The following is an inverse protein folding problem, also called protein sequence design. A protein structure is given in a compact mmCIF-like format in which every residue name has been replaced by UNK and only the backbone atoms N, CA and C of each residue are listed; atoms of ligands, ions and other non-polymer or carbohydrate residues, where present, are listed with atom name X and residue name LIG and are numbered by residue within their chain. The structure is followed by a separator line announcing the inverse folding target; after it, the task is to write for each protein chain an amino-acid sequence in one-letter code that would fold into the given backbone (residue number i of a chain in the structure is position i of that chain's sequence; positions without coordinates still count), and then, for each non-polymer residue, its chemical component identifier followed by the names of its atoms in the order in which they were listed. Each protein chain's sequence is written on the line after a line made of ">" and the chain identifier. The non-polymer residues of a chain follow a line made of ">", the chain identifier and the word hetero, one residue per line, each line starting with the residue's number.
data_IF_352272562730
#
_entry.id   IF_352272562730
#
_cell.length_a   1.000
_cell.length_b   1.000
_cell.length_c   1.000
_cell.angle_alpha   90.00
_cell.angle_beta   90.00
_cell.angle_gamma   90.00
#
_symmetry.space_group_name_H-M   'P 1'
#
loop_
_entity.id
_entity.type
_entity.pdbx_description
1 polymer ?
#
# COMPACT_ATOMS: atom_id res chain seq x y z
N UNK A 1 10.12 8.01 31.21
CA UNK A 1 11.09 7.53 29.55
C UNK A 1 12.03 6.23 30.27
N UNK A 2 12.24 5.95 28.79
CA UNK A 2 12.91 4.15 29.36
C UNK A 2 14.40 4.34 28.13
N UNK A 3 15.35 4.63 29.37
CA UNK A 3 17.15 4.85 28.60
C UNK A 3 17.12 3.58 27.72
N UNK A 4 17.61 3.82 26.39
CA UNK A 4 17.98 3.25 25.35
C UNK A 4 16.85 3.01 24.51
N UNK A 5 15.75 3.35 24.87
CA UNK A 5 14.41 2.99 24.10
C UNK A 5 14.46 3.91 22.46
N UNK A 6 14.24 3.61 21.49
CA UNK A 6 13.77 4.30 20.39
C UNK A 6 11.79 4.03 20.20
N UNK A 7 11.11 4.69 19.90
CA UNK A 7 9.78 4.66 19.68
C UNK A 7 9.77 5.32 18.54
N UNK A 8 9.46 4.54 17.60
CA UNK A 8 9.13 4.11 16.10
C UNK A 8 7.81 4.87 15.96
N UNK A 9 7.13 5.72 15.28
CA UNK A 9 5.84 6.28 14.60
C UNK A 9 5.93 6.04 13.08
N UNK A 10 5.18 5.43 12.41
CA UNK A 10 5.19 4.92 11.24
C UNK A 10 3.50 5.18 10.75
N UNK A 11 3.75 6.91 10.00
CA UNK A 11 2.29 7.02 9.39
C UNK A 11 2.39 7.06 7.34
N UNK A 12 1.08 6.75 7.17
CA UNK A 12 0.89 6.55 5.91
C UNK A 12 0.60 5.11 5.16
N UNK A 13 2.09 4.95 4.47
CA UNK A 13 1.44 3.57 3.71
C UNK A 13 2.68 2.89 4.25
N UNK A 14 2.31 0.90 3.38
CA UNK A 14 3.37 -0.17 3.27
C UNK A 14 4.61 0.15 2.93
N UNK A 15 4.73 1.26 2.16
CA UNK A 15 6.43 1.42 2.06
C UNK A 15 6.89 2.30 3.01
N UNK A 16 6.91 2.91 3.69
CA UNK A 16 7.06 3.55 4.73
C UNK A 16 6.89 2.69 5.89
N UNK A 17 5.85 1.49 6.20
CA UNK A 17 6.49 1.06 7.12
C UNK A 17 7.72 -0.22 7.04
N UNK A 18 7.52 -0.94 5.59
CA UNK A 18 9.43 -1.32 5.15
C UNK A 18 10.39 -0.23 5.44
N UNK A 19 10.26 0.68 5.47
CA UNK A 19 11.54 1.68 5.65
C UNK A 19 11.50 2.02 7.28
N UNK A 20 10.94 1.80 7.96
CA UNK A 20 10.75 1.52 9.56
C UNK A 20 11.35 0.86 9.78
N UNK A 21 11.27 -0.65 9.37
CA UNK A 21 11.14 -1.64 9.53
C UNK A 21 12.29 -2.09 9.80
N UNK A 22 13.30 -1.53 8.26
CA UNK A 22 14.70 -1.28 8.02
C UNK A 22 15.81 -0.53 9.24
N UNK A 23 15.14 0.39 9.61
CA UNK A 23 15.46 1.38 10.28
C UNK A 23 15.69 0.81 11.70
N UNK A 24 14.53 0.04 12.21
CA UNK A 24 14.38 -0.49 13.63
C UNK A 24 15.48 -1.31 13.47
N UNK A 25 15.51 -2.54 12.63
CA UNK A 25 16.45 -3.67 12.49
C UNK A 25 18.08 -2.95 12.51
N UNK A 26 17.98 -1.84 11.59
CA UNK A 26 20.07 -1.40 12.48
C UNK A 26 19.84 -0.62 13.81
N UNK A 27 18.81 -0.52 14.17
CA UNK A 27 18.51 0.35 15.70
C UNK A 27 18.98 -0.91 16.93
N UNK A 28 18.44 -1.99 16.68
CA UNK A 28 18.34 -3.15 17.56
C UNK A 28 19.95 -3.52 17.33
N UNK A 29 19.95 -3.33 16.33
CA UNK A 29 21.91 -4.09 15.94
C UNK A 29 23.13 -3.42 16.95
N UNK A 30 22.58 -2.25 16.89
CA UNK A 30 23.38 -0.98 17.51
C UNK A 30 22.98 -1.37 19.02
N UNK A 31 21.98 -1.79 19.64
CA UNK A 31 21.70 -2.47 20.83
C UNK A 31 20.38 -1.35 21.25
N UNK A 32 19.92 -0.58 20.55
CA UNK A 32 18.63 0.10 21.35
C UNK A 32 17.67 -0.89 21.20
N UNK A 33 16.41 -0.68 22.10
CA UNK A 33 15.26 -0.96 22.47
C UNK A 33 13.77 -0.39 20.98
N UNK A 34 13.68 -1.25 20.49
CA UNK A 34 12.79 -0.71 19.24
C UNK A 34 11.37 -1.02 19.85
N UNK A 35 9.73 0.16 20.21
CA UNK A 35 8.77 -0.04 19.88
C UNK A 35 8.45 1.15 18.92
N UNK A 36 7.60 -0.43 17.92
CA UNK A 36 6.87 0.59 17.30
C UNK A 36 4.92 0.82 17.16
N UNK A 37 4.83 2.21 16.86
CA UNK A 37 3.14 2.55 17.16
C UNK A 37 2.84 2.30 18.29
N UNK A 38 3.35 2.42 19.49
CA UNK A 38 2.97 2.56 21.04
C UNK A 38 2.06 3.61 21.23
N UNK A 39 0.82 2.99 21.45
CA UNK A 39 -0.30 3.87 22.14
C UNK A 39 0.23 4.84 23.54
N UNK A 40 1.25 4.49 24.08
CA UNK A 40 1.69 5.06 25.19
C UNK A 40 3.56 4.71 24.99
N UNK A 41 4.21 5.82 24.35
CA UNK A 41 5.36 5.93 23.66
C UNK A 41 6.39 6.20 25.20
N UNK A 42 7.57 5.50 25.60
CA UNK A 42 7.91 5.94 26.39
C UNK A 42 9.54 5.92 26.83
N UNK A 43 10.16 5.86 25.64
CA UNK A 43 11.34 5.69 25.19
C UNK A 43 12.40 7.33 25.28
N UNK A 44 13.22 7.26 25.38
CA UNK A 44 14.29 8.68 25.56
C UNK A 44 13.95 9.37 23.99
N UNK A 45 13.97 8.14 22.94
CA UNK A 45 14.09 9.19 21.94
C UNK A 45 13.20 8.47 20.67
N UNK A 46 12.70 9.84 19.69
CA UNK A 46 11.29 9.18 19.19
C UNK A 46 11.11 9.09 17.70
N UNK A 47 11.38 8.65 16.77
CA UNK A 47 11.33 8.64 15.07
C UNK A 47 10.28 8.67 14.28
N UNK A 48 9.63 9.66 13.87
CA UNK A 48 8.65 9.70 13.33
C UNK A 48 8.95 9.90 11.91
N UNK A 49 8.11 8.49 10.83
CA UNK A 49 8.03 8.37 9.81
C UNK A 49 7.16 9.04 9.37
N UNK A 50 7.03 9.87 8.33
CA UNK A 50 6.04 10.78 7.91
C UNK A 50 5.80 10.69 6.51
N UNK A 51 4.23 10.85 6.53
CA UNK A 51 3.48 10.55 5.13
C UNK A 51 3.62 12.60 4.36
N UNK A 52 3.72 12.38 3.55
CA UNK A 52 3.55 13.88 2.53
C UNK A 52 3.02 14.41 1.53
N UNK A 53 2.26 13.09 1.01
CA UNK A 53 1.11 12.29 -0.04
C UNK A 53 0.14 13.16 -0.76
N UNK A 54 -0.75 13.63 0.42
CA UNK A 54 -2.12 14.47 0.02
C UNK A 54 -2.00 15.06 1.35
N UNK A 55 -3.11 15.95 1.15
CA UNK A 55 -2.98 17.21 2.59
C UNK A 55 -3.28 16.82 3.89
N UNK A 56 -4.26 15.48 3.74
CA UNK A 56 -4.49 15.30 4.96
C UNK A 56 -3.84 14.38 6.12
N UNK A 57 -3.21 13.47 4.33
CA UNK A 57 -2.06 12.82 5.58
C UNK A 57 -0.76 14.03 5.63
N UNK A 58 -0.20 14.81 5.29
CA UNK A 58 0.40 15.85 5.56
C UNK A 58 -0.04 16.56 7.28
N UNK A 59 -1.22 16.68 7.38
CA UNK A 59 -2.05 17.51 8.48
C UNK A 59 -1.63 16.62 9.56
N UNK A 60 -1.99 15.38 9.10
CA UNK A 60 -1.89 14.19 10.46
C UNK A 60 -0.21 13.84 11.00
N UNK A 61 0.55 14.02 9.81
CA UNK A 61 2.27 14.02 10.21
C UNK A 61 2.24 14.92 10.99
N UNK A 62 1.70 16.55 10.67
CA UNK A 62 2.15 17.66 11.39
C UNK A 62 1.91 17.49 12.56
N UNK A 63 0.42 16.92 12.92
CA UNK A 63 -0.46 17.16 14.03
C UNK A 63 0.79 15.91 15.20
N UNK A 64 0.68 15.01 15.04
CA UNK A 64 1.95 13.67 15.29
C UNK A 64 3.00 14.62 15.70
N UNK A 65 3.72 15.19 14.58
CA UNK A 65 5.01 15.56 15.05
C UNK A 65 4.99 16.53 16.27
N UNK A 66 3.76 17.58 16.32
CA UNK A 66 3.57 18.69 17.52
C UNK A 66 3.03 17.90 18.98
N UNK A 67 2.84 16.92 18.74
CA UNK A 67 1.99 16.07 20.17
C UNK A 67 3.76 15.56 20.56
N UNK A 68 4.30 15.26 19.73
CA UNK A 68 5.83 14.67 20.18
C UNK A 68 6.90 15.60 20.87
N UNK A 69 6.44 16.84 20.20
CA UNK A 69 6.86 18.02 20.81
C UNK A 69 6.42 18.33 21.73
N UNK A 70 5.18 18.40 22.14
CA UNK A 70 4.65 18.90 23.25
C UNK A 70 5.06 17.73 24.53
N UNK A 71 5.68 16.37 24.03
CA UNK A 71 6.02 15.70 25.05
C UNK A 71 7.54 15.66 25.58
N UNK A 72 8.14 16.08 24.47
CA UNK A 72 9.37 16.76 24.67
C UNK A 72 9.29 17.84 25.63
N UNK A 73 8.78 18.63 25.26
CA UNK A 73 8.63 20.11 26.62
C UNK A 73 8.29 19.61 27.70
N UNK A 74 7.64 18.61 27.90
CA UNK A 74 7.05 18.02 29.34
C UNK A 74 7.85 17.28 30.10
N UNK A 75 9.23 16.84 29.28
CA UNK A 75 10.34 16.33 29.93
C UNK A 75 9.68 14.60 29.49
N UNK A 76 8.97 14.15 28.72
CA UNK A 76 8.73 12.69 28.84
C UNK A 76 9.31 12.17 27.40
N UNK A 77 9.82 12.88 26.52
CA UNK A 77 10.94 12.65 25.57
C UNK A 77 12.20 13.59 25.26
N UNK A 78 13.14 13.01 25.40
CA UNK A 78 14.57 13.72 25.26
C UNK A 78 15.48 14.18 23.78
N UNK A 79 14.77 13.51 22.72
CA UNK A 79 15.26 13.73 21.20
C UNK A 79 14.01 13.05 20.34
N UNK A 80 14.21 14.14 19.29
CA UNK A 80 12.61 14.17 18.63
C UNK A 80 13.49 14.19 17.44
N UNK A 81 13.27 13.10 16.11
CA UNK A 81 13.58 13.19 15.09
C UNK A 81 12.44 12.68 13.99
N UNK A 82 12.79 13.60 12.89
CA UNK A 82 11.62 13.15 11.70
C UNK A 82 12.34 13.15 10.75
N UNK A 83 11.59 12.06 10.13
CA UNK A 83 12.44 11.29 8.52
C UNK A 83 11.07 11.48 7.64
N UNK A 84 10.88 10.71 6.38
CA UNK A 84 10.08 10.05 5.56
C UNK A 84 9.37 11.47 4.67
N UNK A 85 8.10 11.20 3.81
CA UNK A 85 7.81 11.73 2.55
C UNK A 85 7.58 12.72 2.69
N UNK A 86 6.77 13.84 4.23
CA UNK A 86 6.86 15.04 3.91
C UNK A 86 8.12 15.65 4.76
N UNK A 87 8.99 15.04 5.18
CA UNK A 87 10.04 15.86 5.78
C UNK A 87 10.97 15.68 4.37
N UNK A 88 10.98 14.24 3.70
CA UNK A 88 11.68 14.71 1.97
C UNK A 88 11.16 16.46 1.50
N UNK A 89 10.09 16.56 1.14
CA UNK A 89 9.41 17.53 0.67
C UNK A 89 9.75 18.90 1.20
N UNK A 90 9.54 18.71 2.67
CA UNK A 90 9.52 20.00 3.05
C UNK A 90 10.41 19.95 4.17
N UNK A 91 11.55 20.23 4.26
CA UNK A 91 12.51 19.76 4.93
C UNK A 91 13.18 21.51 5.34
N UNK A 92 13.16 22.02 5.19
CA UNK A 92 13.67 23.89 5.00
C UNK A 92 12.50 24.60 6.10
N UNK A 93 11.26 24.53 5.52
CA UNK A 93 10.33 24.65 5.93
C UNK A 93 9.80 24.23 7.50
N UNK A 94 9.83 22.96 7.24
CA UNK A 94 9.26 22.20 8.75
C UNK A 94 10.68 22.60 9.79
N UNK A 95 12.18 22.76 9.48
CA UNK A 95 12.75 23.42 10.50
C UNK A 95 12.80 24.33 11.07
N UNK A 96 12.30 25.27 9.87
CA UNK A 96 12.42 26.86 10.70
C UNK A 96 10.63 26.92 11.38
N UNK A 97 9.54 25.86 11.11
CA UNK A 97 8.67 25.90 11.76
C UNK A 97 8.30 25.60 12.90
N UNK A 98 8.91 24.40 13.37
CA UNK A 98 8.75 23.64 14.12
C UNK A 98 10.51 23.10 14.56
N UNK A 99 11.40 24.12 14.97
CA UNK A 99 12.45 24.63 16.03
C UNK A 99 12.84 23.22 17.02
N UNK A 100 11.87 22.85 17.69
CA UNK A 100 11.92 21.99 18.36
C UNK A 100 12.08 20.71 18.31
N UNK A 101 12.27 20.15 17.34
CA UNK A 101 12.54 19.07 16.54
C UNK A 101 13.86 19.26 16.38
N UNK A 102 14.59 17.62 16.90
CA UNK A 102 16.22 18.10 17.21
C UNK A 102 17.19 17.74 15.41
N UNK A 103 15.87 17.02 14.76
CA UNK A 103 16.91 17.04 13.54
C UNK A 103 15.40 16.52 12.21
N UNK A 104 15.26 17.15 11.36
CA UNK A 104 14.53 16.93 9.95
C UNK A 104 15.67 15.97 9.10
N UNK A 105 15.03 14.85 8.64
CA UNK A 105 15.60 13.53 7.81
C UNK A 105 15.17 13.37 6.61
N UNK A 106 15.41 13.70 5.42
CA UNK A 106 14.80 13.08 3.81
C UNK A 106 14.38 11.51 3.93
N UNK A 107 13.97 11.16 3.21
CA UNK A 107 13.33 9.99 3.23
C UNK A 107 14.23 8.65 3.02
N UNK A 108 15.13 8.91 2.57
CA UNK A 108 16.69 8.11 2.66
C UNK A 108 17.87 8.48 2.96
N UNK A 109 17.67 9.34 3.97
CA UNK A 109 19.07 9.75 5.25
C UNK A 109 18.63 9.06 6.23
N UNK A 110 18.52 7.75 6.52
CA UNK A 110 18.76 6.85 7.26
C UNK A 110 19.78 6.46 8.15
N UNK A 111 20.72 6.33 7.17
CA UNK A 111 22.12 6.23 7.42
C UNK A 111 22.96 7.63 8.36
N UNK A 112 22.26 8.71 7.60
CA UNK A 112 22.92 10.14 8.70
C UNK A 112 22.00 9.78 10.38
N UNK A 113 21.05 9.19 10.34
CA UNK A 113 20.16 9.59 11.67
C UNK A 113 20.74 8.53 12.67
N UNK A 114 21.33 7.08 12.04
CA UNK A 114 21.91 6.86 13.00
C UNK A 114 23.54 7.16 13.47
N UNK A 115 23.94 7.74 12.66
CA UNK A 115 25.43 8.31 13.00
C UNK A 115 25.18 9.64 13.97
N UNK A 116 23.53 10.20 13.38
CA UNK A 116 23.78 11.69 14.75
C UNK A 116 23.27 10.70 16.01
N UNK A 117 22.85 9.50 16.32
CA UNK A 117 22.80 8.86 17.15
C UNK A 117 23.96 8.47 17.88
N UNK A 118 24.75 8.55 17.25
CA UNK A 118 26.59 8.35 18.01
C UNK A 118 26.89 6.10 17.22
N UNK A 119 26.47 6.21 16.76
CA UNK A 119 25.91 4.76 16.05
C UNK A 119 26.54 4.90 14.37
N UNK A 120 27.12 3.60 13.50
CA UNK A 120 27.32 2.70 12.31
C UNK A 120 26.22 2.20 12.15
N UNK A 121 25.83 2.21 10.96
CA UNK A 121 25.23 1.04 9.89
C UNK A 121 26.06 -0.07 9.92
N UNK A 122 25.33 -1.11 10.28
CA UNK A 122 25.45 -2.60 10.56
C UNK A 122 25.40 -3.29 8.94
N UNK A 123 26.42 -3.35 8.04
CA UNK A 123 25.96 -3.98 7.25
C UNK A 123 25.70 -5.59 7.40
N UNK A 124 25.63 -6.27 8.30
CA UNK A 124 25.03 -7.71 8.65
C UNK A 124 23.38 -7.34 8.58
N UNK A 125 23.08 -6.41 8.37
CA UNK A 125 21.78 -5.92 8.91
C UNK A 125 20.99 -4.99 7.50
N UNK A 126 22.15 -5.52 6.43
CA UNK A 126 21.51 -4.96 5.33
C UNK A 126 20.51 -5.68 4.51
N UNK A 127 19.32 -4.86 4.30
CA UNK A 127 17.74 -5.99 3.74
C UNK A 127 17.13 -6.43 4.62
N UNK A 128 17.90 -6.66 5.45
CA UNK A 128 17.17 -7.19 6.64
C UNK A 128 15.88 -6.33 7.65
N UNK A 129 14.49 -6.91 8.37
CA UNK A 129 13.81 -6.22 9.15
C UNK A 129 13.05 -6.58 10.09
N UNK A 130 12.96 -5.78 10.94
CA UNK A 130 12.34 -6.10 12.30
C UNK A 130 10.68 -6.06 11.83
N UNK A 131 9.90 -7.33 11.18
CA UNK A 131 8.98 -7.49 10.89
C UNK A 131 7.65 -6.75 12.11
N UNK A 132 7.17 -6.03 11.96
CA UNK A 132 5.68 -4.67 12.31
C UNK A 132 4.55 -5.79 12.16
N UNK A 133 4.50 -6.58 11.14
CA UNK A 133 2.74 -6.72 10.76
C UNK A 133 3.17 -8.46 11.49
N UNK A 134 1.62 -8.94 11.39
CA UNK A 134 1.41 -10.36 11.85
C UNK A 134 2.47 -10.92 11.39
N UNK A 135 2.66 -12.24 12.28
CA UNK A 135 4.50 -12.65 11.56
C UNK A 135 4.07 -13.59 9.95
N UNK A 136 2.94 -13.69 9.98
CA UNK A 136 2.23 -14.35 8.83
C UNK A 136 2.26 -14.16 7.41
N UNK A 137 2.39 -12.68 7.38
CA UNK A 137 2.71 -12.00 6.12
C UNK A 137 3.64 -10.59 6.30
N UNK A 138 4.16 -10.07 4.98
CA UNK A 138 5.14 -9.08 4.54
C UNK A 138 4.91 -8.53 3.72
N UNK A 139 5.00 -7.18 4.03
CA UNK A 139 5.32 -6.45 2.79
C UNK A 139 6.75 -6.27 2.07
N UNK A 140 6.94 -6.57 0.75
CA UNK A 140 7.85 -6.86 -0.39
C UNK A 140 8.11 -5.43 -0.86
N UNK A 141 9.07 -4.61 -1.05
CA UNK A 141 9.14 -3.37 -1.62
C UNK A 141 10.08 -3.65 -2.60
N UNK A 142 9.92 -3.67 -3.96
CA UNK A 142 10.78 -4.07 -5.05
C UNK A 142 11.28 -3.22 -5.84
N UNK A 143 10.89 -1.84 -5.72
CA UNK A 143 11.65 -0.45 -6.28
C UNK A 143 11.31 0.37 -5.26
N UNK A 144 11.61 1.94 -5.60
CA UNK A 144 11.23 2.71 -5.01
C UNK A 144 11.46 4.12 -6.43
N UNK A 145 10.40 5.05 -6.02
CA UNK A 145 10.33 6.61 -7.22
C UNK A 145 9.79 5.67 -8.33
N UNK A 146 9.14 6.30 -9.56
CA UNK A 146 8.04 6.59 -10.54
C UNK A 146 8.90 7.25 -11.36
N UNK A 147 8.51 6.91 -12.82
CA UNK A 147 9.18 7.36 -13.76
C UNK A 147 7.61 7.74 -14.43
N UNK A 148 6.38 7.40 -13.60
CA UNK A 148 5.22 8.65 -14.63
C UNK A 148 5.44 9.55 -14.23
N UNK A 149 4.70 10.46 -15.27
CA UNK A 149 4.34 11.97 -15.01
C UNK A 149 2.80 11.63 -14.97
N UNK A 150 1.91 11.16 -14.11
CA UNK A 150 0.37 11.55 -13.95
C UNK A 150 0.80 13.01 -13.04
N UNK A 151 -0.36 14.19 -13.86
CA UNK A 151 -0.42 15.27 -13.59
C UNK A 151 -0.57 15.84 -11.79
N UNK A 152 -1.47 14.36 -11.50
CA UNK A 152 -1.59 15.00 -10.12
C UNK A 152 -0.71 14.49 -8.86
N UNK A 153 0.51 13.52 -9.46
CA UNK A 153 0.94 13.01 -8.62
C UNK A 153 2.27 13.68 -7.66
N UNK A 154 2.35 13.42 -6.32
CA UNK A 154 3.65 14.16 -6.07
C UNK A 154 4.54 13.55 -5.44
N UNK A 155 4.67 11.84 -6.21
CA UNK A 155 5.24 10.66 -5.80
C UNK A 155 6.65 11.05 -6.65
N UNK A 156 7.37 11.58 -8.12
CA UNK A 156 7.98 12.02 -8.08
C UNK A 156 8.92 13.06 -7.84
N UNK A 157 8.36 14.26 -6.97
CA UNK A 157 8.96 15.08 -5.91
C UNK A 157 9.52 14.65 -4.88
N UNK A 158 9.08 13.65 -4.36
CA UNK A 158 9.29 13.18 -2.99
C UNK A 158 10.26 11.81 -3.26
N UNK A 159 9.93 10.78 -4.00
CA UNK A 159 11.12 9.64 -4.09
C UNK A 159 12.22 9.87 -5.34
N UNK A 160 11.59 10.48 -6.68
CA UNK A 160 12.75 10.83 -7.97
C UNK A 160 12.02 9.53 -8.24
N UNK A 161 13.31 9.62 -9.39
CA UNK A 161 12.65 8.65 -10.35
C UNK A 161 13.31 7.24 -9.99
N UNK A 162 12.15 6.20 -11.13
CA UNK A 162 12.37 4.16 -10.51
C UNK A 162 13.61 3.97 -10.51
N UNK A 163 13.68 2.90 -9.49
CA UNK A 163 14.76 2.82 -8.90
C UNK A 163 14.50 1.11 -8.59
N UNK A 164 14.40 0.19 -9.09
CA UNK A 164 14.65 -1.34 -9.09
C UNK A 164 15.93 -1.59 -8.01
N UNK A 165 15.24 -2.67 -6.88
CA UNK A 165 16.43 -3.28 -6.29
C UNK A 165 16.19 -4.88 -7.11
N UNK A 166 17.73 -5.42 -6.53
CA UNK A 166 18.30 -5.95 -7.97
C UNK A 166 17.39 -7.80 -7.26
N UNK A 167 17.13 -8.45 -8.25
CA UNK A 167 16.05 -9.38 -7.98
C UNK A 167 17.09 -10.45 -7.31
N UNK A 168 17.70 -10.84 -7.06
CA UNK A 168 18.59 -11.79 -5.85
C UNK A 168 18.56 -11.21 -5.25
N UNK A 169 18.33 -9.84 -3.89
CA UNK A 169 18.25 -9.11 -2.95
C UNK A 169 16.80 -9.44 -2.40
N UNK A 170 16.04 -9.19 -3.05
CA UNK A 170 14.35 -9.48 -3.06
C UNK A 170 13.97 -10.76 -2.94
N UNK A 171 14.91 -11.79 -4.16
CA UNK A 171 14.78 -13.62 -3.66
C UNK A 171 15.05 -13.77 -2.34
N UNK A 172 16.13 -13.28 -1.71
CA UNK A 172 16.86 -13.91 -0.54
C UNK A 172 16.04 -13.67 0.45
N UNK A 173 15.63 -12.22 0.63
CA UNK A 173 14.89 -11.62 1.57
C UNK A 173 13.31 -12.41 1.48
N UNK A 174 13.02 -12.82 0.46
CA UNK A 174 11.51 -13.41 0.56
C UNK A 174 11.86 -14.76 1.45
N UNK A 175 13.22 -15.36 0.39
CA UNK A 175 13.43 -16.62 1.40
C UNK A 175 13.61 -16.51 2.70
N UNK A 176 14.54 -15.60 3.29
CA UNK A 176 14.63 -15.64 4.64
C UNK A 176 13.07 -15.48 5.35
N UNK A 177 12.26 -14.47 5.12
CA UNK A 177 11.27 -14.46 5.65
C UNK A 177 10.36 -15.48 5.43
N UNK A 178 10.23 -16.43 3.98
CA UNK A 178 9.58 -17.68 4.72
C UNK A 178 10.11 -18.70 5.31
N UNK A 179 11.55 -18.92 5.68
CA UNK A 179 12.23 -19.38 6.41
C UNK A 179 11.57 -19.36 7.80
N UNK A 180 11.28 -18.12 8.13
CA UNK A 180 11.13 -17.84 9.31
C UNK A 180 9.59 -17.66 9.87
N UNK A 181 9.06 -18.40 9.05
CA UNK A 181 7.08 -18.27 8.67
C UNK A 181 6.55 -17.54 8.22
N UNK A 182 6.68 -16.28 7.58
CA UNK A 182 6.04 -15.38 6.53
C UNK A 182 5.66 -16.61 5.61
N UNK A 183 3.78 -16.47 4.92
CA UNK A 183 3.11 -17.34 4.32
C UNK A 183 2.41 -16.60 3.16
N UNK A 184 2.45 -15.12 3.09
CA UNK A 184 2.25 -14.45 2.61
C UNK A 184 3.46 -13.05 2.01
N UNK A 185 2.90 -12.44 1.13
CA UNK A 185 4.27 -11.92 0.97
C UNK A 185 3.27 -10.61 -0.26
N UNK A 186 2.97 -9.54 -0.32
CA UNK A 186 2.56 -8.49 -0.53
C UNK A 186 3.63 -7.44 -1.24
N UNK A 187 3.69 -7.99 -2.88
CA UNK A 187 4.66 -7.23 -3.55
C UNK A 187 4.31 -5.71 -3.80
N UNK A 188 5.14 -4.86 -3.44
CA UNK A 188 4.64 -3.16 -3.51
C UNK A 188 5.71 -2.36 -4.03
N UNK A 189 5.05 -1.32 -4.62
CA UNK A 189 6.22 -0.09 -4.56
C UNK A 189 5.26 1.10 -5.46
N UNK A 190 5.55 1.80 -6.12
CA UNK A 190 4.86 3.27 -6.62
C UNK A 190 3.91 2.78 -8.30
N UNK A 191 4.83 1.66 -8.95
CA UNK A 191 4.28 1.30 -10.20
C UNK A 191 4.67 -0.03 -10.39
N UNK A 192 4.42 -0.86 -9.67
CA UNK A 192 4.79 -2.36 -10.07
C UNK A 192 4.73 -3.09 -11.01
N UNK A 193 4.21 -2.48 -12.54
CA UNK A 193 4.93 -3.42 -13.70
C UNK A 193 6.29 -2.45 -14.60
N UNK A 194 6.78 -1.60 -14.07
CA UNK A 194 7.82 -0.79 -14.20
C UNK A 194 9.21 -1.84 -13.67
N UNK A 195 8.78 -2.87 -12.88
CA UNK A 195 10.02 -3.04 -11.91
C UNK A 195 11.27 -3.84 -13.31
N UNK A 196 12.53 -3.48 -13.04
CA UNK A 196 13.42 -3.94 -14.36
C UNK A 196 14.07 -3.08 -15.38
N UNK A 197 12.56 -2.09 -15.58
CA UNK A 197 13.16 -1.71 -16.82
C UNK A 197 13.99 -0.23 -16.90
N UNK A 198 14.14 0.37 -16.00
CA UNK A 198 15.48 1.25 -14.95
C UNK A 198 16.86 0.36 -15.32
N UNK A 199 17.07 -1.34 -15.26
CA UNK A 199 18.22 -2.09 -15.37
C UNK A 199 18.52 -1.89 -16.73
N UNK A 200 17.77 -2.88 -17.65
CA UNK A 200 18.16 -3.26 -19.08
C UNK A 200 16.98 -2.65 -20.19
N UNK A 201 15.96 -1.85 -19.60
CA UNK A 201 14.53 -1.69 -20.60
C UNK A 201 13.59 -2.67 -20.64
N UNK A 202 14.18 -4.11 -19.76
CA UNK A 202 12.97 -4.74 -20.07
C UNK A 202 11.92 -5.12 -18.85
N UNK A 203 10.71 -5.22 -18.55
CA UNK A 203 9.88 -5.51 -17.39
C UNK A 203 10.34 -6.93 -17.15
N UNK A 204 11.23 -6.87 -15.87
CA UNK A 204 11.46 -8.13 -14.90
C UNK A 204 10.16 -9.07 -14.21
N UNK A 205 9.15 -7.77 -14.34
CA UNK A 205 8.25 -8.50 -12.82
C UNK A 205 7.72 -9.59 -13.12
N UNK A 206 7.57 -10.30 -14.36
CA UNK A 206 7.12 -11.50 -14.56
C UNK A 206 7.71 -12.97 -13.98
N UNK A 207 9.17 -12.49 -14.81
CA UNK A 207 10.55 -12.96 -13.53
C UNK A 207 10.56 -13.04 -12.29
N UNK A 208 10.87 -12.08 -11.80
CA UNK A 208 10.70 -11.90 -10.24
C UNK A 208 9.49 -12.75 -9.57
N UNK A 209 8.19 -12.19 -10.05
CA UNK A 209 6.80 -13.14 -9.07
C UNK A 209 7.17 -14.93 -9.53
N UNK A 210 7.58 -15.26 -10.72
CA UNK A 210 7.61 -16.29 -10.94
C UNK A 210 8.41 -16.82 -10.40
N UNK A 211 9.56 -16.73 -10.09
CA UNK A 211 11.03 -17.07 -8.71
C UNK A 211 10.36 -17.27 -7.75
N UNK A 212 9.81 -15.87 -7.27
CA UNK A 212 9.47 -15.62 -5.64
C UNK A 212 8.61 -17.06 -5.46
N UNK A 213 7.91 -17.48 -6.08
CA UNK A 213 6.46 -18.72 -6.13
C UNK A 213 6.83 -19.89 -5.85
N UNK A 214 8.01 -20.01 -6.45
CA UNK A 214 8.70 -21.10 -6.43
C UNK A 214 9.65 -20.82 -5.17
N UNK A 215 9.92 -20.26 -4.40
CA UNK A 215 10.64 -20.29 -3.44
C UNK A 215 9.61 -21.47 -1.62
N UNK A 216 10.53 -21.78 -1.06
CA UNK A 216 9.45 -23.08 -0.18
C UNK A 216 9.35 -22.20 0.82
N UNK A 217 7.84 -22.49 1.38
CA UNK A 217 7.29 -21.41 2.20
C UNK A 217 6.42 -20.31 1.89
N UNK A 218 6.43 -19.85 0.25
CA UNK A 218 5.78 -19.15 -0.11
C UNK A 218 4.26 -20.09 -0.32
N UNK A 219 3.53 -19.22 0.15
CA UNK A 219 1.99 -19.91 0.25
C UNK A 219 0.83 -18.50 -1.06
N UNK A 220 1.29 -17.00 -0.33
CA UNK A 220 0.39 -16.38 -1.35
C UNK A 220 1.89 -15.41 -1.58
N UNK A 221 1.40 -14.52 -2.75
CA UNK A 221 1.70 -13.02 -3.40
C UNK A 221 0.88 -12.88 -3.55
N UNK A 222 0.84 -11.55 -3.42
CA UNK A 222 -0.49 -10.46 -4.41
C UNK A 222 0.33 -9.27 -4.56
N UNK A 223 -0.04 -8.15 -5.97
CA UNK A 223 0.24 -7.50 -6.22
C UNK A 223 -0.48 -6.45 -6.77
N UNK A 224 0.31 -5.17 -6.03
CA UNK A 224 -0.07 -3.81 -5.93
C UNK A 224 0.28 -3.10 -6.60
N UNK A 225 -0.10 -1.70 -6.87
CA UNK A 225 -0.29 -0.72 -7.84
C UNK A 225 0.32 -1.29 -9.31
N UNK A 226 0.00 -1.86 -9.84
CA UNK A 226 0.07 -1.89 -11.42
C UNK A 226 -0.34 -0.37 -12.38
N UNK A 227 0.45 -0.71 -13.81
CA UNK A 227 -0.09 0.51 -14.11
C UNK A 227 -0.37 -0.38 -15.72
N UNK A 228 -1.66 0.62 -16.31
CA UNK A 228 -2.46 -0.43 -17.49
C UNK A 228 -1.75 -0.04 -18.55
N UNK A 229 -1.14 0.70 -18.67
CA UNK A 229 0.19 1.49 -20.01
C UNK A 229 1.56 0.38 -20.05
N UNK A 230 1.44 -0.43 -21.00
CA UNK A 230 2.50 -0.88 -21.21
C UNK A 230 2.41 -2.48 -20.38
N UNK A 231 1.18 -3.15 -20.26
CA UNK A 231 1.74 -4.01 -19.06
C UNK A 231 2.33 -4.64 -19.64
N UNK A 232 3.04 -5.71 -19.29
CA UNK A 232 3.79 -6.71 -19.18
C UNK A 232 2.38 -8.28 -19.36
N UNK A 233 1.99 -8.64 -20.21
CA UNK A 233 0.72 -9.91 -20.41
C UNK A 233 0.99 -11.17 -20.26
N UNK A 234 2.28 -11.56 -19.89
CA UNK A 234 3.12 -12.29 -19.75
C UNK A 234 2.87 -13.00 -18.46
N UNK A 235 2.87 -11.73 -17.20
CA UNK A 235 2.45 -11.45 -15.59
C UNK A 235 1.18 -12.08 -15.80
N UNK A 236 -0.01 -12.36 -16.62
CA UNK A 236 -1.29 -12.90 -16.21
C UNK A 236 -0.94 -14.59 -16.39
N UNK A 237 -0.16 -14.86 -17.13
CA UNK A 237 0.11 -16.36 -17.42
C UNK A 237 0.85 -17.30 -16.12
N UNK A 238 1.69 -16.19 -15.60
CA UNK A 238 2.16 -16.50 -14.11
C UNK A 238 0.84 -16.63 -13.09
N UNK A 239 0.20 -15.22 -13.08
CA UNK A 239 -1.58 -15.46 -12.03
C UNK A 239 -1.80 -16.52 -12.06
N UNK A 240 -2.21 -17.10 -13.64
CA UNK A 240 -3.46 -18.01 -13.75
C UNK A 240 -2.68 -19.39 -13.40
N UNK A 241 -1.24 -19.74 -13.45
CA UNK A 241 -0.95 -20.62 -12.80
C UNK A 241 -0.08 -21.13 -12.16
N UNK A 242 0.04 -20.05 -11.47
CA UNK A 242 1.06 -20.10 -10.41
C UNK A 242 -0.11 -20.41 -9.10
N UNK A 243 -0.60 -21.15 -8.50
CA UNK A 243 -1.08 -21.35 -7.10
C UNK A 243 -0.59 -20.47 -5.82
N UNK A 244 0.19 -20.07 -5.99
CA UNK A 244 0.83 -18.98 -4.77
C UNK A 244 0.69 -17.69 -5.45
N UNK A 245 0.84 -17.39 -6.88
CA UNK A 245 0.12 -16.09 -7.00
C UNK A 245 -1.51 -16.12 -7.03
N UNK A 246 -1.86 -14.91 -5.71
CA UNK A 246 -3.23 -14.58 -5.50
C UNK A 246 -3.68 -13.93 -7.04
N UNK A 247 -5.25 -14.60 -7.23
CA UNK A 247 -6.49 -14.16 -8.35
C UNK A 247 -6.30 -12.66 -8.05
N UNK A 248 -5.37 -11.73 -7.94
CA UNK A 248 -5.76 -10.32 -7.19
C UNK A 248 -4.62 -9.94 -7.94
N UNK A 249 -5.40 -8.57 -8.60
CA UNK A 249 -4.78 -7.86 -8.97
C UNK A 249 -4.92 -5.99 -8.79
N UNK A 250 -4.32 -5.12 -8.56
CA UNK A 250 -4.17 -3.52 -7.66
C UNK A 250 -4.00 -3.19 -9.02
N UNK A 251 -4.75 -2.11 -9.68
CA UNK A 251 -4.44 -1.22 -11.16
C UNK A 251 -4.63 -0.18 -10.83
N UNK A 252 -4.57 1.19 -10.42
CA UNK A 252 -4.60 2.50 -10.55
C UNK A 252 -5.52 2.94 -11.94
N UNK A 253 -6.14 3.04 -12.10
CA UNK A 253 -7.04 3.49 -13.15
C UNK A 253 -7.10 5.18 -13.05
N UNK A 254 -7.93 5.53 -12.11
CA UNK A 254 -8.06 7.08 -12.17
C UNK A 254 -9.13 7.26 -12.41
N UNK A 255 -9.50 7.27 -14.08
CA UNK A 255 -10.60 7.68 -14.59
C UNK A 255 -10.64 6.82 -15.89
N UNK A 256 -11.95 7.00 -16.77
CA UNK A 256 -11.93 6.27 -17.75
C UNK A 256 -12.12 7.49 -18.95
N UNK A 257 -12.71 8.63 -18.92
CA UNK A 257 -12.91 9.66 -19.84
C UNK A 257 -12.01 9.93 -21.09
N UNK A 258 -11.66 9.65 -21.91
CA UNK A 258 -10.24 10.47 -22.46
C UNK A 258 -10.01 11.84 -22.45
N UNK A 259 -11.06 12.79 -21.93
CA UNK A 259 -10.64 13.90 -21.62
C UNK A 259 -10.09 14.07 -20.34
N UNK A 260 -10.32 13.41 -19.47
CA UNK A 260 -9.69 13.09 -18.17
C UNK A 260 -8.20 12.29 -17.92
N UNK A 261 -8.22 11.42 -19.03
CA UNK A 261 -6.62 10.84 -18.61
C UNK A 261 -5.94 11.48 -19.63
N UNK A 262 -6.44 12.51 -20.67
CA UNK A 262 -5.38 12.96 -21.40
C UNK A 262 -4.94 14.50 -20.66
N UNK A 263 -5.81 15.10 -19.79
CA UNK A 263 -5.28 15.96 -18.85
C UNK A 263 -4.35 15.47 -17.88
N UNK A 264 -5.13 14.38 -17.02
CA UNK A 264 -4.20 13.04 -15.94
C UNK A 264 -2.94 13.23 -16.41
N UNK A 265 -2.53 13.29 -17.84
CA UNK A 265 -1.37 12.42 -18.32
C UNK A 265 -1.02 11.20 -18.34
N UNK A 266 -2.10 10.33 -18.22
CA UNK A 266 -2.47 8.42 -17.99
C UNK A 266 -1.77 7.96 -19.26
N UNK A 267 -1.83 8.33 -20.45
CA UNK A 267 -1.15 8.06 -21.47
C UNK A 267 -2.04 6.78 -21.98
N UNK A 268 -3.18 6.49 -21.61
CA UNK A 268 -4.22 5.65 -21.88
C UNK A 268 -5.29 6.43 -22.75
N UNK A 269 -6.08 5.62 -23.31
CA UNK A 269 -7.47 6.18 -24.36
C UNK A 269 -8.51 5.24 -22.97
N UNK A 270 -9.70 5.77 -23.08
CA UNK A 270 -10.98 4.49 -22.57
C UNK A 270 -10.88 3.49 -23.55
N UNK A 271 -11.01 3.43 -24.58
CA UNK A 271 -10.58 2.14 -25.57
C UNK A 271 -9.82 0.94 -25.28
N UNK A 272 -8.28 1.72 -24.51
CA UNK A 272 -7.41 1.03 -24.46
C UNK A 272 -7.99 0.75 -22.83
N UNK A 273 -8.17 1.23 -22.07
CA UNK A 273 -8.90 0.78 -20.80
C UNK A 273 -9.60 -0.45 -20.74
N UNK A 274 -11.30 -0.06 -21.22
CA UNK A 274 -11.62 -1.14 -21.66
C UNK A 274 -11.10 -2.37 -22.46
N UNK A 275 -10.50 -2.19 -23.00
CA UNK A 275 -10.15 -3.60 -23.62
C UNK A 275 -8.88 -4.29 -22.79
N UNK A 276 -7.90 -3.40 -21.52
CA UNK A 276 -7.12 -3.64 -21.02
C UNK A 276 -8.30 -4.58 -20.08
N UNK A 277 -8.98 -4.67 -19.09
CA UNK A 277 -10.11 -5.08 -18.36
C UNK A 277 -10.74 -6.20 -18.92
N UNK A 278 -11.42 -5.88 -20.07
CA UNK A 278 -11.72 -7.56 -21.09
C UNK A 278 -10.39 -8.22 -21.16
N UNK A 279 -9.54 -8.15 -21.17
CA UNK A 279 -8.34 -8.67 -21.81
C UNK A 279 -7.92 -9.73 -20.09
N UNK A 280 -7.62 -8.76 -19.01
CA UNK A 280 -7.97 -9.31 -17.43
C UNK A 280 -8.55 -10.41 -17.47
N UNK A 281 -10.23 -10.34 -17.43
CA UNK A 281 -11.42 -11.28 -17.33
C UNK A 281 -10.87 -12.45 -18.28
N UNK A 282 -10.78 -12.11 -19.68
CA UNK A 282 -10.57 -13.45 -20.50
C UNK A 282 -9.36 -14.21 -20.26
N UNK A 283 -8.34 -13.53 -20.04
CA UNK A 283 -7.23 -14.21 -19.66
C UNK A 283 -7.05 -15.18 -18.41
N UNK A 284 -7.82 -14.48 -17.36
CA UNK A 284 -7.94 -14.88 -15.49
C UNK A 284 -8.97 -14.60 -15.30
N UNK A 285 -10.57 -15.46 -15.55
CA UNK A 285 -11.60 -15.12 -15.33
C UNK A 285 -11.80 -15.35 -13.83
N UNK A 286 -10.91 -15.75 -12.64
CA UNK A 286 -11.60 -15.90 -11.41
C UNK A 286 -10.45 -14.58 -10.77
N UNK A 287 -10.27 -13.68 -11.94
CA UNK A 287 -9.13 -12.58 -11.54
C UNK A 287 -9.96 -11.28 -10.61
N UNK A 288 -10.07 -10.99 -9.51
CA UNK A 288 -10.30 -10.29 -8.54
C UNK A 288 -9.42 -8.62 -8.49
N UNK A 289 -10.17 -7.47 -9.42
CA UNK A 289 -9.72 -6.43 -9.72
C UNK A 289 -10.35 -5.48 -9.18
N UNK A 290 -8.67 -5.03 -8.16
CA UNK A 290 -8.74 -3.66 -7.26
C UNK A 290 -8.22 -2.65 -8.27
N UNK A 291 -8.97 -1.32 -7.88
CA UNK A 291 -9.07 -0.32 -8.52
C UNK A 291 -9.14 1.00 -7.86
N UNK A 292 -8.43 2.08 -8.45
CA UNK A 292 -8.44 3.38 -8.06
C UNK A 292 -9.17 4.38 -8.41
N UNK A 293 -9.86 5.33 -8.28
CA UNK A 293 -10.27 6.21 -8.92
C UNK A 293 -10.21 7.44 -8.74
N UNK A 294 -10.11 8.46 -9.01
CA UNK A 294 -10.30 10.02 -8.65
C UNK A 294 -11.76 10.96 -9.34
N UNK A 295 -12.35 11.59 -8.55
CA UNK A 295 -13.49 12.60 -8.68
C UNK A 295 -13.04 14.17 -8.86
N UNK A 296 -13.48 14.84 -9.52
CA UNK A 296 -12.88 16.60 -9.65
C UNK A 296 -12.27 16.74 -9.51
N UNK A 297 -11.32 16.06 -10.80
CA UNK A 297 -10.01 16.66 -11.20
C UNK A 297 -10.55 18.18 -12.18
N UNK A 298 -8.88 18.58 -11.41
CA UNK A 298 -9.65 20.24 -12.44
C UNK A 298 -10.04 20.11 -13.98
N UNK A 299 -10.97 20.64 -14.15
CA UNK A 299 -11.74 20.49 -15.72
C UNK A 299 -12.74 19.15 -15.36
N UNK A 300 -12.92 18.49 -15.00
CA UNK A 300 -13.68 17.50 -15.01
C UNK A 300 -15.44 17.49 -15.21
N UNK A 301 -15.93 17.46 -16.00
CA UNK A 301 -17.42 17.66 -16.24
C UNK A 301 -18.45 16.94 -15.89
N UNK A 302 -19.97 16.89 -15.73
CA UNK A 302 -20.67 16.11 -15.33
C UNK A 302 -20.94 15.18 -16.15
N UNK A 303 -20.32 15.16 -18.21
CA UNK A 303 -20.08 14.28 -18.65
C UNK A 303 -19.17 13.37 -18.45
N UNK A 304 -17.94 13.87 -17.80
CA UNK A 304 -17.18 12.75 -17.59
C UNK A 304 -17.68 12.05 -16.58
N UNK A 305 -18.05 12.58 -15.48
CA UNK A 305 -18.09 11.78 -14.46
C UNK A 305 -19.40 10.73 -14.62
N UNK A 306 -20.18 11.44 -15.49
CA UNK A 306 -21.53 9.70 -16.04
C UNK A 306 -20.54 9.06 -16.69
N UNK A 307 -19.94 9.43 -17.50
CA UNK A 307 -18.96 8.25 -18.21
C UNK A 307 -18.20 7.50 -17.14
N UNK A 308 -17.62 8.07 -16.28
CA UNK A 308 -16.95 6.85 -15.16
C UNK A 308 -17.71 5.87 -14.55
N UNK A 309 -19.72 6.67 -14.07
CA UNK A 309 -20.08 5.69 -13.71
C UNK A 309 -20.75 5.24 -14.33
N UNK A 310 -20.96 4.89 -15.55
CA UNK A 310 -21.17 3.76 -16.45
C UNK A 310 -20.14 2.57 -17.05
N UNK A 311 -18.56 3.36 -16.91
CA UNK A 311 -17.87 2.87 -17.08
C UNK A 311 -17.69 1.66 -16.16
N UNK A 312 -17.72 2.27 -14.50
CA UNK A 312 -17.75 1.37 -13.10
C UNK A 312 -18.95 -0.15 -13.03
N UNK A 313 -20.35 0.67 -13.53
CA UNK A 313 -21.54 0.15 -13.41
C UNK A 313 -20.50 -1.82 -14.70
N UNK A 314 -20.41 -1.16 -15.87
CA UNK A 314 -19.90 -2.18 -16.70
C UNK A 314 -18.63 -3.24 -16.14
N UNK A 315 -17.98 -2.63 -15.28
CA UNK A 315 -17.16 -3.02 -15.36
C UNK A 315 -16.72 -4.01 -14.15
N UNK A 316 -17.77 -3.64 -12.99
CA UNK A 316 -18.26 -4.65 -11.99
C UNK A 316 -17.21 -4.89 -11.19
N UNK A 317 -16.14 -3.76 -10.79
CA UNK A 317 -14.77 -4.22 -9.87
C UNK A 317 -15.21 -5.14 -8.51
N UNK A 318 -14.61 -5.72 -8.52
CA UNK A 318 -14.63 -6.54 -7.38
C UNK A 318 -13.84 -5.32 -5.99
N UNK A 319 -13.17 -4.62 -6.26
CA UNK A 319 -12.51 -4.11 -5.11
C UNK A 319 -12.54 -2.81 -5.72
N UNK A 320 -13.10 -1.51 -5.37
CA UNK A 320 -12.57 -0.43 -5.55
C UNK A 320 -12.55 0.34 -4.45
N UNK A 321 -11.75 1.79 -4.78
CA UNK A 321 -11.43 2.86 -3.86
C UNK A 321 -11.06 3.96 -4.75
N UNK A 322 -12.49 5.35 -4.39
CA UNK A 322 -11.89 6.50 -4.67
C UNK A 322 -11.90 7.75 -4.06
N UNK A 323 -11.32 8.80 -4.43
CA UNK A 323 -10.58 9.85 -4.09
C UNK A 323 -10.95 11.41 -4.84
N UNK A 324 -11.22 11.98 -3.85
CA UNK A 324 -11.62 13.46 -4.43
C UNK A 324 -10.26 13.62 -4.74
N UNK A 325 -9.74 14.56 -6.11
CA UNK A 325 -8.66 15.36 -6.05
C UNK A 325 -8.37 16.02 -4.53
N UNK A 326 -6.99 16.52 -4.54
CA UNK A 326 -6.60 17.20 -3.52
C UNK A 326 -5.54 17.93 -4.82
N UNK A 327 -5.13 19.52 -4.08
CA UNK A 327 -4.51 20.07 -5.23
C UNK A 327 -3.21 19.91 -4.73
N UNK A 328 -2.38 18.92 -4.76
CA UNK A 328 -0.52 19.19 -4.55
C UNK A 328 0.49 20.11 -4.85
N UNK A 329 0.61 21.07 -4.47
CA UNK A 329 1.49 21.61 -4.48
C UNK A 329 2.92 21.34 -5.07
N UNK A 330 3.30 21.89 -6.86
CA UNK A 330 4.37 21.38 -7.26
C UNK A 330 4.48 20.41 -8.19
N UNK A 331 2.88 19.46 -8.25
CA UNK A 331 2.70 18.67 -9.21
C UNK A 331 2.24 19.68 -10.71
N UNK A 332 2.12 18.69 -11.43
CA UNK A 332 1.51 19.64 -13.32
C UNK A 332 0.51 20.06 -13.13
N UNK A 333 -0.57 19.34 -12.59
CA UNK A 333 -1.97 20.10 -12.59
C UNK A 333 -2.26 21.13 -11.34
N UNK A 334 -1.19 21.22 -10.21
CA UNK A 334 -1.26 22.37 -9.42
C UNK A 334 -0.79 23.20 -10.14
N UNK A 335 0.34 23.44 -10.95
CA UNK A 335 1.09 24.22 -11.64
C UNK A 335 0.17 24.73 -12.76
N UNK A 336 -0.48 24.08 -13.69
CA UNK A 336 -1.11 24.04 -14.89
C UNK A 336 -2.88 24.36 -15.06
N UNK A 337 -3.16 23.86 -14.19
CA UNK A 337 -4.97 23.92 -14.44
C UNK A 337 -5.16 24.47 -13.12
N UNK A 338 -6.45 25.74 -12.70
CA UNK A 338 -7.27 25.61 -11.78
C UNK A 338 -7.44 24.92 -11.60
N UNK A 339 -8.03 24.66 -10.00
CA UNK A 339 -8.82 23.57 -9.15
C UNK A 339 -10.50 23.92 -9.21
N UNK A 340 -11.00 24.19 -10.63
CA UNK A 340 -12.41 24.91 -11.01
C UNK A 340 -13.57 23.82 -10.50
N UNK A 341 -13.26 22.63 -10.11
CA UNK A 341 -14.49 21.86 -9.69
C UNK A 341 -14.94 22.51 -7.94
N UNK A 342 -15.44 22.76 -7.50
CA UNK A 342 -15.76 23.08 -6.70
C UNK A 342 -15.84 22.03 -5.15
N UNK A 343 -15.27 21.97 -4.14
CA UNK A 343 -15.38 21.13 -3.20
C UNK A 343 -17.11 20.30 -2.78
N UNK A 344 -17.61 21.11 -3.03
CA UNK A 344 -19.09 19.90 -2.74
C UNK A 344 -19.49 19.19 -3.89
N UNK A 345 -19.27 19.43 -4.97
CA UNK A 345 -18.81 18.85 -6.48
C UNK A 345 -18.26 17.38 -6.28
N UNK A 346 -16.79 17.73 -5.83
CA UNK A 346 -16.07 16.69 -5.60
C UNK A 346 -16.97 15.78 -4.49
N UNK A 347 -17.25 16.21 -3.26
CA UNK A 347 -17.45 15.15 -2.50
C UNK A 347 -19.37 14.56 -2.83
N UNK A 348 -19.86 14.90 -3.93
CA UNK A 348 -20.83 14.58 -4.09
C UNK A 348 -21.04 13.63 -5.41
N UNK A 349 -19.63 13.88 -6.06
CA UNK A 349 -19.42 12.87 -6.93
C UNK A 349 -18.79 11.55 -6.09
N UNK A 350 -17.96 11.67 -4.88
CA UNK A 350 -17.16 10.73 -4.07
C UNK A 350 -18.37 9.80 -3.92
N UNK A 351 -19.61 10.68 -3.21
CA UNK A 351 -20.65 9.59 -2.92
C UNK A 351 -21.19 9.18 -3.19
N UNK A 352 -21.61 9.73 -4.51
CA UNK A 352 -22.54 8.54 -5.41
C UNK A 352 -21.77 7.57 -6.11
N UNK A 353 -20.39 7.83 -6.43
CA UNK A 353 -19.53 6.67 -7.28
C UNK A 353 -19.06 5.40 -6.12
N UNK A 354 -19.52 5.88 -5.01
CA UNK A 354 -18.94 5.08 -3.52
C UNK A 354 -20.11 4.53 -3.23
N UNK A 355 -21.18 5.26 -3.16
CA UNK A 355 -22.68 4.08 -3.20
C UNK A 355 -22.89 3.11 -4.24
N UNK A 356 -22.52 3.25 -5.67
CA UNK A 356 -22.92 2.36 -7.06
C UNK A 356 -21.45 1.37 -6.70
N UNK A 357 -20.70 1.70 -6.10
CA UNK A 357 -19.63 0.52 -5.73
C UNK A 357 -19.81 -0.58 -4.59
N UNK A 358 -20.75 0.16 -3.72
CA UNK A 358 -21.07 -0.41 -2.38
C UNK A 358 -22.09 -1.26 -2.83
N UNK A 359 -23.16 -1.04 -3.69
CA UNK A 359 -24.03 -2.01 -4.55
C UNK A 359 -23.60 -3.16 -5.18
N UNK A 360 -22.33 -2.85 -5.98
CA UNK A 360 -21.65 -3.94 -7.28
C UNK A 360 -20.68 -4.82 -6.23
N UNK A 361 -20.27 -3.97 -4.89
CA UNK A 361 -19.57 -4.87 -3.71
C UNK A 361 -20.58 -6.10 -3.71
N UNK A 362 -21.58 -5.70 -2.71
CA UNK A 362 -22.61 -6.50 -2.44
C UNK A 362 -23.44 -7.78 -3.15
N UNK A 363 -23.45 -7.21 -4.30
CA UNK A 363 -23.60 -8.24 -5.40
C UNK A 363 -22.57 -9.52 -5.77
N UNK A 364 -21.48 -9.00 -5.57
CA UNK A 364 -19.82 -9.79 -5.84
C UNK A 364 -19.95 -10.75 -4.83
N UNK A 365 -20.04 -10.20 -3.73
CA UNK A 365 -19.54 -10.70 -2.79
C UNK A 365 -20.73 -11.88 -1.74
N UNK A 366 -21.82 -11.69 -2.48
CA UNK A 366 -23.45 -12.98 -2.68
C UNK A 366 -23.17 -13.88 -3.52
N UNK A 367 -22.41 -13.10 -4.87
CA UNK A 367 -21.86 -14.79 -5.75
C UNK A 367 -21.11 -15.67 -5.10
N UNK A 368 -20.56 -15.33 -4.04
CA UNK A 368 -19.43 -16.47 -3.47
C UNK A 368 -19.80 -17.31 -2.02
N UNK A 369 -21.84 -16.91 -1.32
CA UNK A 369 -22.44 -17.44 -1.14
C UNK A 369 -22.68 -19.52 -1.36
N UNK A 370 -22.09 -20.19 -0.78
CA UNK A 370 -21.97 -21.61 -0.96
C UNK A 370 -20.73 -21.94 -1.80
N UNK A 371 -19.56 -21.03 -1.87
CA UNK A 371 -19.06 -21.77 -2.13
C UNK A 371 -17.68 -21.69 -0.83
N UNK A 372 -16.44 -22.51 -1.58
CA UNK A 372 -15.62 -22.83 -0.38
C UNK A 372 -13.98 -22.14 -1.11
N UNK A 373 -13.83 -21.41 0.33
CA UNK A 373 -12.11 -20.46 0.19
C UNK A 373 -11.28 -21.03 0.48
N UNK A 374 -10.41 -20.56 0.11
CA UNK A 374 -9.17 -21.17 1.53
C UNK A 374 -9.18 -19.59 1.68
N UNK A 375 -8.68 -19.61 3.01
CA UNK A 375 -8.61 -18.41 4.02
C UNK A 375 -7.56 -18.85 4.68
N UNK A 376 -6.67 -17.28 5.03
CA UNK A 376 -5.54 -17.39 5.94
C UNK A 376 -6.08 -16.71 7.49
N UNK A 377 -5.65 -16.97 8.30
CA UNK A 377 -6.50 -16.26 9.53
C UNK A 377 -5.41 -15.30 9.95
N UNK A 378 -5.91 -14.44 10.02
CA UNK A 378 -4.79 -13.37 10.45
C UNK A 378 -5.55 -12.51 12.21
N UNK A 379 -6.24 -12.88 12.73
CA UNK A 379 -6.60 -12.31 14.12
C UNK A 379 -7.88 -13.10 14.72
N UNK A 380 -8.17 -13.29 15.85
CA UNK A 380 -9.32 -13.23 16.68
C UNK A 380 -10.18 -12.42 17.69
N UNK A 381 -11.52 -11.95 17.12
CA UNK A 381 -12.20 -11.02 17.34
C UNK A 381 -13.51 -11.47 18.41
N UNK A 382 -14.03 -11.07 19.36
CA UNK A 382 -15.08 -12.05 20.14
C UNK A 382 -15.21 -13.10 19.89
N UNK A 383 -16.38 -13.62 19.19
CA UNK A 383 -16.61 -14.61 18.89
C UNK A 383 -16.44 -14.94 16.75
N UNK A 384 -15.64 -14.58 16.63
CA UNK A 384 -15.10 -14.90 15.54
C UNK A 384 -13.70 -14.62 15.51
N UNK A 385 -13.15 -15.56 14.35
CA UNK A 385 -11.75 -15.29 13.33
C UNK A 385 -11.95 -15.04 12.14
N UNK A 386 -10.88 -13.84 12.14
CA UNK A 386 -11.28 -12.74 10.97
C UNK A 386 -9.89 -13.47 10.15
N UNK A 387 -10.48 -13.69 8.86
CA UNK A 387 -9.25 -14.18 8.05
C UNK A 387 -9.39 -13.42 6.80
N UNK A 388 -8.84 -14.08 5.55
CA UNK A 388 -8.52 -13.41 4.01
C UNK A 388 -8.70 -14.43 2.99
N UNK A 389 -9.34 -14.47 2.15
CA UNK A 389 -8.95 -14.89 1.04
C UNK A 389 -8.09 -14.57 0.31
N UNK A 390 -7.06 -15.50 -0.99
CA UNK A 390 -6.76 -14.69 -2.08
C UNK A 390 -7.25 -13.87 -2.56
N UNK A 391 -8.41 -13.03 -3.16
CA UNK A 391 -9.14 -12.06 -3.05
C UNK A 391 -9.05 -10.86 -2.19
N UNK A 392 -8.41 -10.72 -1.49
CA UNK A 392 -8.54 -9.71 -0.43
C UNK A 392 -6.92 -9.38 0.27
N UNK A 393 -6.58 -8.14 0.32
CA UNK A 393 -5.62 -7.50 0.64
C UNK A 393 -5.74 -7.13 2.12
N UNK A 394 -4.54 -7.15 2.80
CA UNK A 394 -4.50 -6.96 4.62
C UNK A 394 -4.85 -5.46 4.60
N UNK A 395 -5.39 -5.07 5.76
CA UNK A 395 -6.27 -3.82 6.10
C UNK A 395 -6.73 -2.84 5.05
N UNK A 396 -7.11 -3.44 4.04
CA UNK A 396 -7.25 -2.48 2.87
C UNK A 396 -8.75 -2.78 2.04
N UNK A 397 -9.14 -4.60 2.58
CA UNK A 397 -10.24 -5.23 1.46
C UNK A 397 -10.75 -5.86 2.55
N UNK A 398 -12.48 -6.29 2.34
CA UNK A 398 -13.02 -6.76 3.28
C UNK A 398 -12.55 -8.26 3.62
N UNK A 399 -12.88 -8.93 4.47
CA UNK A 399 -12.51 -9.65 5.92
C UNK A 399 -14.01 -11.45 5.61
N UNK A 400 -13.03 -12.37 5.83
CA UNK A 400 -13.98 -13.39 6.30
C UNK A 400 -14.25 -14.12 7.80
N UNK A 401 -15.04 -13.67 8.12
CA UNK A 401 -15.67 -13.79 9.60
C UNK A 401 -16.07 -15.46 9.51
N UNK A 402 -14.93 -15.97 10.58
CA UNK A 402 -15.49 -17.77 10.68
C UNK A 402 -15.86 -17.67 12.45
N UNK A 403 -16.59 -17.80 12.56
CA UNK A 403 -17.25 -18.18 14.06
C UNK A 403 -16.77 -18.97 14.52
N UNK A 404 -16.58 -18.92 15.92
CA UNK A 404 -15.17 -19.44 16.55
C UNK A 404 -15.72 -20.60 17.94
N UNK A 405 -16.53 -21.56 16.70
CA UNK A 405 -17.00 -22.63 17.21
C UNK A 405 -15.84 -23.77 18.09
N UNK A 406 -14.58 -23.64 17.28
CA UNK A 406 -13.51 -24.28 17.05
C UNK A 406 -12.29 -23.74 17.25
N UNK A 407 -11.20 -24.31 17.62
CA UNK A 407 -9.83 -23.05 17.72
C UNK A 407 -8.88 -23.21 16.68
N UNK A 408 -8.88 -22.36 15.84
CA UNK A 408 -8.11 -22.29 14.94
C UNK A 408 -6.61 -21.46 15.09
N UNK A 409 -5.76 -21.42 14.56
CA UNK A 409 -4.41 -21.00 14.62
C UNK A 409 -4.09 -19.75 13.59
N UNK A 410 -3.97 -18.95 14.28
CA UNK A 410 -3.34 -17.29 13.34
C UNK A 410 -2.52 -17.83 13.07
N UNK A 411 -2.79 -17.20 11.27
CA UNK A 411 -1.19 -17.74 10.53
C UNK A 411 -1.50 -19.01 9.28
N UNK A 412 -2.62 -19.94 10.08
CA UNK A 412 -2.88 -21.02 9.16
C UNK A 412 -4.18 -20.70 8.19
N UNK A 413 -3.94 -21.45 6.85
CA UNK A 413 -4.71 -21.75 6.19
C UNK A 413 -5.65 -22.96 6.56
N UNK A 414 -7.43 -22.34 6.37
CA UNK A 414 -8.13 -23.32 6.25
C UNK A 414 -8.72 -23.28 5.42
N UNK A 415 -9.88 -23.52 4.73
CA UNK A 415 -11.41 -24.08 3.90
C UNK A 415 -12.03 -23.46 4.53
N UNK A 416 -12.67 -22.67 4.06
CA UNK A 416 -14.23 -21.92 4.54
C UNK A 416 -15.09 -22.21 3.91
N UNK A 417 -16.68 -22.63 4.08
CA UNK A 417 -17.44 -22.57 3.47
C UNK A 417 -18.68 -21.20 3.96
N UNK A 418 -18.78 -20.60 2.96
CA UNK A 418 -19.52 -19.02 2.88
C UNK A 418 -20.62 -19.06 3.08
N UNK A 419 -21.56 -19.46 4.03
CA UNK A 419 -22.89 -18.97 4.24
C UNK A 419 -23.72 -17.76 4.06
N UNK A 420 -22.96 -16.76 4.29
CA UNK A 420 -23.74 -15.29 3.96
C UNK A 420 -22.63 -14.49 3.38
N UNK A 421 -22.80 -13.47 3.44
CA UNK A 421 -22.52 -12.09 2.88
C UNK A 421 -23.23 -11.14 3.33
N UNK A 422 -22.31 -9.52 3.91
CA UNK A 422 -22.65 -8.38 3.40
C UNK A 422 -21.77 -7.50 2.26
N UNK A 423 -22.33 -6.10 2.34
CA UNK A 423 -22.24 -5.76 1.65
C UNK A 423 -20.18 -5.38 1.01
N UNK A 424 -19.35 -5.92 2.54
CA UNK A 424 -18.33 -5.94 2.60
C UNK A 424 -17.49 -7.52 2.73
N UNK A 425 -18.34 -7.68 4.13
CA UNK A 425 -17.72 -8.82 4.27
C UNK A 425 -18.43 -10.51 4.32
N UNK A 426 -17.75 -11.41 4.53
CA UNK A 426 -18.16 -12.93 4.05
C UNK A 426 -18.51 -13.34 5.15
N UNK A 427 -18.85 -14.40 6.07
CA UNK A 427 -19.39 -15.33 7.03
C UNK A 427 -19.39 -17.19 6.60
N UNK A 428 -18.86 -17.53 7.34
CA UNK A 428 -18.32 -18.82 6.92
C UNK A 428 -18.18 -19.61 7.88
N UNK A 429 -18.12 -21.02 8.28
CA UNK A 429 -17.57 -21.88 8.78
C UNK A 429 -16.50 -22.85 8.26
N UNK A 430 -15.31 -23.42 8.99
CA UNK A 430 -14.42 -24.21 8.34
C UNK A 430 -15.15 -25.46 7.87
N UNK A 431 -14.70 -25.63 6.90
CA UNK A 431 -15.18 -27.00 6.05
C UNK A 431 -14.17 -28.23 6.50
N UNK A 432 -14.34 -29.42 6.33
CA UNK A 432 -14.37 -30.65 6.25
C UNK A 432 -13.56 -31.19 4.66
N UNK A 433 -12.32 -30.89 4.49
CA UNK A 433 -12.50 -31.32 3.24
C UNK A 433 -10.91 -32.43 3.24
#
# INVERSE_FOLDING_TARGET
>A
MKKNQIDIITMGCSKNLVDSELLMKQFEANGFDCVHDSDTPEGEIAVINTCGFIESAKEESINTILEFVNRKENGQLRQLYVMGCLSQRYKEELQKEIPEVDKFYGKFNFKQLIADLGKAEIPACDGRRHLTTPPHYAYIKIAEGCDRHCAYCAIPLITGRHRSRKMDDILNEVAELAANGVKEFQVIEQELTYYGVDLDGKHHITELVSRMADIPGVEWIRLHYAYPNQFPWDLLDVIRNKPQVCKYLDVALQHVSDHMLSRMQRHVTKQDTIHFIQTLREKVPELHIRTTLMVGFPGETEEDFNELMDFVRWARFERMGAFAYSHEEGTYSALHYDDDVPPEVKQQRLDRLMALQQEISAEVEAEKIGQTLKVIIDRKEGDYYIGRSEFCSPDVDPEVLIKADQTLVIGNFYWAKISAADEFDLYGSVADV
#
